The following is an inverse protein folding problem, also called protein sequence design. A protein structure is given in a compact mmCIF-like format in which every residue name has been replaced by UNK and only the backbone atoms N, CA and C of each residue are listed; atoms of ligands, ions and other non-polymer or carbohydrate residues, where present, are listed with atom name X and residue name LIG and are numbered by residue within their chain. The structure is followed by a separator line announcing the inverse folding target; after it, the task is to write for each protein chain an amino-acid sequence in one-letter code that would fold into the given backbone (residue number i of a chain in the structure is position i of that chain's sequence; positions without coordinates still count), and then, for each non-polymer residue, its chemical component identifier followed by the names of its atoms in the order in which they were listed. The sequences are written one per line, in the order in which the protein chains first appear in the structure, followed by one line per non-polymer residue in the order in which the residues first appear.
data_IF_406135601763
#
_entry.id   IF_406135601763
#
_cell.length_a   1.000
_cell.length_b   1.000
_cell.length_c   1.000
_cell.angle_alpha   90.00
_cell.angle_beta   90.00
_cell.angle_gamma   90.00
#
_symmetry.space_group_name_H-M   'P 1'
#
loop_
_entity.id
_entity.type
_entity.pdbx_description
1 polymer ?
#
# COMPACT_ATOMS: atom_id res chain seq x y z
N UNK A 1 24.45 -13.36 14.82
CA UNK A 1 23.93 -12.73 13.44
C UNK A 1 22.53 -11.98 14.17
N UNK A 2 21.66 -12.39 15.23
CA UNK A 2 20.66 -11.48 15.78
C UNK A 2 20.83 -10.45 16.20
N UNK A 3 21.84 -9.31 16.86
CA UNK A 3 22.05 -8.55 17.34
C UNK A 3 22.14 -7.30 16.73
N UNK A 4 22.80 -7.57 15.31
CA UNK A 4 23.10 -6.54 14.40
C UNK A 4 21.84 -6.02 13.81
N UNK A 5 20.10 -7.01 13.91
CA UNK A 5 19.03 -6.81 13.02
C UNK A 5 18.42 -6.12 14.42
N UNK A 6 18.25 -5.92 15.68
CA UNK A 6 17.74 -5.28 16.40
C UNK A 6 18.13 -4.04 16.75
N UNK A 7 19.38 -3.84 16.32
CA UNK A 7 19.98 -2.17 16.58
C UNK A 7 19.19 -1.41 15.08
N UNK A 8 19.00 -2.02 14.08
CA UNK A 8 18.48 -1.65 12.61
C UNK A 8 16.80 -1.13 13.36
N UNK A 9 16.57 -1.62 13.53
CA UNK A 9 14.57 -1.77 13.77
C UNK A 9 14.42 -0.19 14.23
N UNK A 10 15.53 0.04 15.75
CA UNK A 10 15.23 1.39 16.45
C UNK A 10 15.94 2.50 15.02
N UNK A 11 16.60 2.34 14.77
CA UNK A 11 17.00 3.45 13.59
C UNK A 11 16.02 3.76 12.49
N UNK A 12 14.87 3.75 12.59
CA UNK A 12 13.92 4.18 11.27
C UNK A 12 12.68 4.59 12.12
N UNK A 13 12.28 6.05 12.15
CA UNK A 13 11.55 6.50 12.42
C UNK A 13 10.58 7.08 11.74
N UNK A 14 9.55 6.44 11.01
CA UNK A 14 8.45 6.45 10.56
C UNK A 14 7.98 7.70 10.63
N UNK A 15 7.34 8.79 9.90
CA UNK A 15 6.61 9.81 10.42
C UNK A 15 5.82 9.90 8.71
N UNK A 16 4.32 9.99 9.52
CA UNK A 16 3.05 10.35 8.35
C UNK A 16 3.33 12.03 8.22
N UNK A 17 3.44 12.24 6.91
CA UNK A 17 3.69 13.96 6.67
C UNK A 17 2.05 14.15 5.71
N UNK A 18 1.31 12.81 4.94
CA UNK A 18 0.40 13.87 4.46
C UNK A 18 -0.48 12.23 4.27
N UNK A 19 -1.86 12.46 4.21
CA UNK A 19 -2.83 11.50 3.88
C UNK A 19 -3.92 12.28 2.92
N UNK A 20 -3.74 11.66 1.59
CA UNK A 20 -4.93 11.87 0.51
C UNK A 20 -6.03 10.79 0.49
N UNK A 21 -7.49 10.88 -0.17
CA UNK A 21 -8.22 10.14 -0.23
C UNK A 21 -9.11 10.64 -1.02
N UNK A 22 -9.23 10.08 -2.69
CA UNK A 22 -10.07 10.22 -3.53
C UNK A 22 -11.17 8.46 -3.27
N UNK A 23 -12.05 9.21 -3.10
CA UNK A 23 -13.84 8.40 -3.57
C UNK A 23 -13.34 8.21 -5.19
N UNK A 24 -13.38 7.17 -5.31
CA UNK A 24 -13.55 6.73 -6.64
C UNK A 24 -15.05 6.49 -7.42
N UNK A 25 -16.04 6.07 -6.40
CA UNK A 25 -17.67 5.67 -5.49
C UNK A 25 -17.94 5.15 -5.27
N UNK A 26 -19.60 4.89 -4.07
CA UNK A 26 -19.86 4.57 -3.30
C UNK A 26 -18.76 3.51 -2.52
N UNK A 27 -18.66 2.72 -2.92
CA UNK A 27 -17.76 1.57 -3.03
C UNK A 27 -16.25 0.94 -3.00
N UNK A 28 -15.38 2.16 -3.57
CA UNK A 28 -14.32 2.84 -3.84
C UNK A 28 -13.57 3.60 -3.54
N UNK A 29 -12.31 3.54 -2.88
CA UNK A 29 -11.85 4.20 -2.18
C UNK A 29 -9.88 4.00 -3.12
N UNK A 30 -9.47 5.28 -2.93
CA UNK A 30 -7.80 5.31 -3.62
C UNK A 30 -7.51 6.32 -2.35
N UNK A 31 -6.01 5.97 -1.42
CA UNK A 31 -5.99 6.50 -0.73
C UNK A 31 -4.14 6.43 -0.88
N UNK A 32 -3.67 7.66 -0.96
CA UNK A 32 -2.09 8.21 -0.91
C UNK A 32 -1.77 8.79 0.74
N UNK A 33 -0.64 8.04 1.06
CA UNK A 33 -0.06 7.89 2.16
C UNK A 33 1.60 8.18 1.89
N UNK A 34 1.72 9.51 2.43
CA UNK A 34 3.33 9.69 2.28
C UNK A 34 4.15 9.43 4.10
N UNK A 35 5.16 8.90 4.25
CA UNK A 35 6.11 8.73 4.98
C UNK A 35 7.30 9.29 5.01
N UNK A 36 7.43 10.03 5.71
CA UNK A 36 9.06 10.31 5.73
C UNK A 36 10.15 9.38 6.47
N UNK A 37 11.79 9.10 6.57
CA UNK A 37 12.14 9.14 7.70
C UNK A 37 13.41 9.54 7.83
N UNK A 38 13.94 9.84 9.08
CA UNK A 38 15.28 10.04 9.14
C UNK A 38 16.52 9.64 8.75
N UNK A 39 16.55 8.16 8.47
CA UNK A 39 17.27 7.75 8.00
C UNK A 39 17.70 7.60 6.17
N UNK A 40 18.62 7.91 5.46
CA UNK A 40 18.75 7.45 4.43
C UNK A 40 18.45 6.43 3.47
N UNK A 41 17.28 6.29 2.97
CA UNK A 41 17.31 4.67 2.17
C UNK A 41 18.13 4.04 1.28
N UNK A 42 18.89 5.25 0.92
CA UNK A 42 20.05 5.09 -0.14
C UNK A 42 20.77 3.63 -0.01
N UNK A 43 21.23 3.97 1.56
CA UNK A 43 22.22 2.85 2.58
C UNK A 43 21.73 1.24 2.80
N UNK A 44 20.51 1.28 2.35
CA UNK A 44 19.82 0.10 3.47
C UNK A 44 19.63 -1.01 1.47
N UNK A 45 19.16 -2.27 2.42
CA UNK A 45 18.97 -3.15 1.60
C UNK A 45 17.45 -3.38 1.17
N UNK A 46 16.87 -4.16 0.09
CA UNK A 46 15.46 -4.22 0.33
C UNK A 46 14.67 -4.21 1.44
N UNK A 47 15.16 -5.74 1.90
CA UNK A 47 15.59 -6.83 3.20
C UNK A 47 15.13 -5.87 4.46
N UNK A 48 16.12 -4.89 4.47
CA UNK A 48 16.01 -4.32 5.83
C UNK A 48 15.00 -3.63 6.12
N UNK A 49 14.72 -2.61 4.60
CA UNK A 49 13.91 -1.80 4.29
C UNK A 49 12.47 -2.37 4.63
N UNK A 50 12.20 -3.41 3.96
CA UNK A 50 10.54 -3.92 4.09
C UNK A 50 10.60 -4.60 5.17
N UNK A 51 11.48 -5.43 5.94
CA UNK A 51 11.32 -5.49 7.50
C UNK A 51 11.05 -4.27 8.51
N UNK A 52 12.01 -3.47 8.00
CA UNK A 52 11.69 -2.16 9.30
C UNK A 52 10.33 -1.47 9.05
N UNK A 53 9.66 -1.79 7.77
CA UNK A 53 8.56 -1.16 7.36
C UNK A 53 7.11 -1.82 8.40
N UNK A 54 7.37 -3.39 7.91
CA UNK A 54 5.99 -4.25 8.42
C UNK A 54 6.07 -4.47 9.75
N UNK A 55 7.40 -3.72 9.82
CA UNK A 55 7.54 -3.91 12.45
C UNK A 55 7.37 -2.41 12.40
N UNK A 56 6.96 -1.67 11.69
CA UNK A 56 6.65 -0.09 12.21
C UNK A 56 5.22 0.11 12.49
N UNK A 57 4.57 0.27 13.53
CA UNK A 57 2.89 0.61 13.79
C UNK A 57 2.88 1.40 13.42
N UNK A 58 3.55 2.44 12.23
CA UNK A 58 2.73 3.36 11.06
C UNK A 58 2.56 2.81 9.94
N UNK A 59 3.09 1.69 9.18
CA UNK A 59 2.51 0.79 8.72
C UNK A 59 1.51 0.29 8.70
N UNK A 60 1.62 -0.49 10.61
CA UNK A 60 0.20 -1.25 10.57
C UNK A 60 -1.26 -0.22 10.99
N UNK A 61 -1.16 0.64 11.67
CA UNK A 61 -2.15 1.90 11.63
C UNK A 61 -2.60 2.35 10.56
N UNK A 62 -1.80 2.54 9.66
CA UNK A 62 -2.45 3.41 8.34
C UNK A 62 -3.47 2.91 7.51
N UNK A 63 -3.84 1.75 7.44
CA UNK A 63 -4.96 1.30 6.99
C UNK A 63 -6.50 1.25 7.61
N UNK A 64 -6.37 1.30 9.18
CA UNK A 64 -7.96 1.53 9.97
C UNK A 64 -8.28 2.65 10.21
N UNK A 65 -9.77 2.84 9.35
CA UNK A 65 -10.77 3.48 9.62
C UNK A 65 -11.03 3.56 10.93
N UNK A 66 -11.61 4.88 11.37
CA UNK A 66 -12.21 5.42 13.07
C UNK A 66 -12.62 4.31 13.25
N UNK A 67 -13.17 3.26 12.82
CA UNK A 67 -14.58 2.00 13.07
C UNK A 67 -13.51 1.05 14.35
N UNK A 68 -12.19 0.93 14.10
CA UNK A 68 -11.74 0.06 14.85
C UNK A 68 -10.48 0.12 15.41
N UNK A 69 -10.46 0.30 16.86
CA UNK A 69 -9.65 0.67 17.60
C UNK A 69 -8.90 -0.33 17.96
N UNK A 70 -8.59 -1.52 16.99
CA UNK A 70 -7.11 -2.53 17.61
C UNK A 70 -7.00 -2.49 15.99
N UNK A 71 -5.78 -1.84 15.50
CA UNK A 71 -4.80 -2.35 13.83
C UNK A 71 -3.50 -2.80 14.38
N UNK A 72 -3.25 -3.61 16.01
CA UNK A 72 -2.21 -3.96 16.07
C UNK A 72 -2.02 -5.55 15.12
N UNK A 73 -1.01 -6.18 14.68
CA UNK A 73 -0.71 -7.12 13.77
C UNK A 73 -1.65 -7.38 12.48
N UNK A 74 -1.85 -6.21 12.10
CA UNK A 74 -3.20 -6.41 10.82
C UNK A 74 -2.58 -4.78 9.54
N UNK A 75 -2.24 -5.30 8.96
CA UNK A 75 -2.37 -4.51 7.45
C UNK A 75 -3.33 -4.67 6.09
N UNK A 76 -4.47 -4.04 5.87
CA UNK A 76 -5.69 -4.22 4.60
C UNK A 76 -5.99 -5.60 5.47
N UNK A 77 -6.34 -6.74 4.19
CA UNK A 77 -6.87 -7.70 4.32
C UNK A 77 -5.67 -9.11 4.95
N UNK A 78 -4.49 -8.32 5.34
CA UNK A 78 -3.53 -9.06 6.14
C UNK A 78 -3.13 -9.49 7.06
N UNK A 79 -2.68 -10.80 7.87
CA UNK A 79 -2.07 -10.72 9.19
C UNK A 79 -1.02 -9.65 8.91
N UNK A 80 -0.18 -9.27 9.74
CA UNK A 80 0.99 -8.84 9.45
C UNK A 80 2.24 -10.37 9.33
N UNK A 81 2.14 -11.01 10.42
CA UNK A 81 2.83 -12.04 10.48
C UNK A 81 3.10 -13.08 9.24
N UNK A 82 1.83 -12.72 8.28
CA UNK A 82 2.27 -13.74 7.24
C UNK A 82 2.51 -13.02 6.06
N UNK A 83 3.19 -11.47 6.09
CA UNK A 83 4.08 -10.49 4.91
C UNK A 83 5.05 -11.10 5.34
N UNK A 84 5.69 -10.97 4.79
CA UNK A 84 7.58 -10.42 4.58
C UNK A 84 7.69 -9.86 3.22
N UNK A 85 9.29 -9.46 3.31
CA UNK A 85 9.75 -8.62 2.01
C UNK A 85 10.03 -9.54 0.64
N UNK A 86 9.63 -10.37 0.53
CA UNK A 86 9.23 -11.16 -0.51
C UNK A 86 8.12 -11.27 -1.37
N UNK A 87 7.02 -10.75 -0.79
CA UNK A 87 5.42 -10.38 -1.17
C UNK A 87 5.56 -8.85 -1.77
N UNK A 88 6.49 -8.14 -1.60
CA UNK A 88 6.84 -6.70 -2.27
C UNK A 88 7.52 -7.32 -3.76
N UNK A 89 7.02 -7.03 -4.65
CA UNK A 89 7.91 -7.28 -5.98
C UNK A 89 8.09 -6.10 -7.23
N UNK A 90 9.37 -6.01 -7.40
CA UNK A 90 9.68 -4.46 -8.18
C UNK A 90 9.32 -4.52 -9.15
N UNK A 91 8.12 -3.29 -9.73
CA UNK A 91 7.26 -2.87 -11.19
C UNK A 91 8.43 -2.37 -11.76
N UNK A 92 7.94 -1.82 -12.97
CA UNK A 92 7.89 -0.50 -13.71
C UNK A 92 7.14 0.64 -13.60
N UNK A 93 7.44 1.55 -13.78
CA UNK A 93 6.10 2.82 -13.90
C UNK A 93 5.56 2.95 -14.32
N UNK A 94 5.79 2.38 -15.68
CA UNK A 94 4.66 1.75 -16.58
C UNK A 94 3.48 1.51 -16.48
N UNK A 95 3.87 -0.11 -15.77
CA UNK A 95 3.17 -1.27 -15.37
C UNK A 95 2.21 -0.11 -13.76
N UNK A 96 3.21 -0.01 -13.03
CA UNK A 96 2.09 0.61 -11.76
C UNK A 96 1.03 1.54 -12.07
N UNK A 97 1.42 2.58 -13.31
CA UNK A 97 0.63 3.72 -13.75
C UNK A 97 -0.77 3.16 -14.48
N UNK A 98 -0.55 1.95 -15.82
CA UNK A 98 -1.23 1.94 -16.39
C UNK A 98 -2.29 0.76 -15.30
N UNK A 99 -1.87 -0.11 -14.65
CA UNK A 99 -2.78 -0.94 -13.80
C UNK A 99 -3.29 0.15 -12.82
N UNK A 100 -2.52 0.95 -12.06
CA UNK A 100 -3.91 1.67 -11.20
C UNK A 100 -4.81 2.32 -12.12
N UNK A 101 -4.72 2.93 -13.52
CA UNK A 101 -5.87 3.58 -14.13
C UNK A 101 -6.34 1.94 -14.50
N UNK A 102 -6.44 1.11 -14.95
CA UNK A 102 -7.45 0.10 -15.07
C UNK A 102 -7.56 -0.66 -14.12
N UNK A 103 -7.31 -0.20 -12.88
CA UNK A 103 -8.47 -1.35 -11.69
C UNK A 103 -9.23 0.07 -11.45
N UNK A 104 -8.82 1.42 -11.73
CA UNK A 104 -10.16 2.48 -11.04
C UNK A 104 -10.84 2.70 -12.22
N UNK A 105 -10.81 2.40 -13.67
CA UNK A 105 -11.73 2.63 -14.70
C UNK A 105 -12.83 1.55 -15.00
N UNK A 106 -11.93 0.01 -14.40
CA UNK A 106 -12.91 -1.12 -14.71
C UNK A 106 -12.70 -2.20 -13.28
N UNK A 107 -14.30 -1.32 -12.59
CA UNK A 107 -13.66 -2.16 -11.69
C UNK A 107 -14.38 -3.66 -11.42
N UNK A 108 -13.87 -4.59 -11.35
CA UNK A 108 -14.70 -6.01 -11.22
C UNK A 108 -15.94 -6.52 -11.04
N UNK A 109 -16.38 -5.70 -10.23
CA UNK A 109 -18.21 -5.84 -10.25
C UNK A 109 -18.35 -4.67 -10.57
N UNK A 110 -20.28 -4.44 -10.64
CA UNK A 110 -21.31 -3.67 -11.50
C UNK A 110 -21.01 -2.34 -10.50
N UNK A 111 -20.37 -2.10 -10.45
CA UNK A 111 -19.74 -0.40 -9.78
C UNK A 111 -20.19 0.50 -10.66
N UNK A 112 -20.36 1.45 -10.85
CA UNK A 112 -21.06 2.38 -11.30
C UNK A 112 -19.38 2.77 -11.79
N UNK A 113 -19.52 3.42 -12.95
CA UNK A 113 -17.83 3.85 -13.75
C UNK A 113 -17.70 5.20 -13.10
N UNK A 114 -16.28 5.33 -12.31
CA UNK A 114 -15.92 6.43 -11.56
C UNK A 114 -16.33 7.20 -13.18
N UNK A 115 -16.06 8.63 -11.86
CA UNK A 115 -16.18 10.14 -12.40
C UNK A 115 -14.93 10.65 -13.63
N UNK A 116 -15.80 11.44 -14.35
CA UNK A 116 -14.51 12.36 -15.15
C UNK A 116 -13.30 12.64 -14.16
N UNK A 117 -13.58 13.50 -13.16
CA UNK A 117 -13.62 14.43 -12.44
C UNK A 117 -12.42 13.14 -11.19
N UNK A 118 -12.78 12.60 -10.78
CA UNK A 118 -12.12 11.11 -9.79
C UNK A 118 -10.82 10.80 -10.14
N UNK A 119 -11.21 10.42 -11.74
CA UNK A 119 -10.57 10.07 -13.06
C UNK A 119 -8.98 10.91 -13.05
N UNK A 120 -9.43 11.73 -13.30
CA UNK A 120 -8.31 13.34 -13.48
C UNK A 120 -7.45 13.66 -12.11
N UNK A 121 -8.33 13.66 -10.88
CA UNK A 121 -7.27 13.36 -9.86
C UNK A 121 -6.63 12.14 -9.36
N UNK A 122 -6.93 10.94 -9.70
CA UNK A 122 -6.02 10.12 -9.65
C UNK A 122 -5.08 10.45 -10.72
N UNK A 123 -5.18 10.41 -12.37
CA UNK A 123 -4.20 11.10 -13.14
C UNK A 123 -3.06 12.11 -12.47
N UNK A 124 -3.84 13.09 -12.30
CA UNK A 124 -2.90 13.99 -11.00
C UNK A 124 -1.96 13.49 -10.20
N UNK A 125 -2.59 12.66 -9.15
CA UNK A 125 -1.73 12.32 -8.40
C UNK A 125 -0.82 11.56 -8.35
N UNK A 126 -1.06 10.46 -9.52
CA UNK A 126 0.14 9.49 -9.99
C UNK A 126 1.20 10.38 -10.72
N UNK A 127 0.97 10.94 -11.44
CA UNK A 127 1.64 12.33 -12.49
C UNK A 127 2.58 12.90 -11.30
N UNK A 128 2.58 13.62 -10.24
CA UNK A 128 3.19 14.13 -8.84
C UNK A 128 3.97 13.15 -8.33
N UNK A 129 3.34 11.68 -7.54
CA UNK A 129 4.42 10.77 -7.07
C UNK A 129 4.63 9.46 -7.79
N UNK A 130 4.37 9.41 -9.05
CA UNK A 130 5.18 8.44 -9.66
C UNK A 130 6.41 9.15 -10.91
N UNK A 131 7.77 9.62 -10.37
CA UNK A 131 8.54 10.06 -10.81
C UNK A 131 9.38 9.12 -11.44
N UNK A 132 10.30 9.85 -12.34
CA UNK A 132 11.42 8.59 -12.76
C UNK A 132 12.53 7.90 -12.02
N UNK A 133 12.65 8.53 -11.15
CA UNK A 133 14.03 8.44 -9.73
C UNK A 133 13.46 7.69 -8.73
N UNK A 134 12.17 7.12 -8.90
CA UNK A 134 11.21 6.39 -8.01
C UNK A 134 11.43 4.97 -8.32
N UNK A 135 11.39 3.77 -7.37
CA UNK A 135 11.83 2.71 -6.83
C UNK A 135 9.93 2.42 -6.31
N UNK A 136 9.50 1.22 -7.45
CA UNK A 136 8.03 0.83 -7.08
C UNK A 136 7.92 -0.23 -6.80
N UNK A 137 7.19 -1.02 -5.78
CA UNK A 137 6.94 -2.17 -5.34
C UNK A 137 5.37 -2.64 -5.48
N UNK A 138 5.58 -3.68 -5.84
CA UNK A 138 3.24 -4.04 -5.66
C UNK A 138 3.73 -5.10 -4.33
N UNK A 139 2.43 -5.58 -3.76
CA UNK A 139 2.35 -6.43 -2.51
C UNK A 139 2.09 -7.34 -3.37
N UNK A 140 2.34 -8.13 -3.29
CA UNK A 140 1.59 -9.87 -4.78
C UNK A 140 0.84 -10.29 -3.77
N UNK A 141 0.72 -10.66 -2.82
CA UNK A 141 -0.40 -10.80 -2.04
C UNK A 141 -2.28 -10.53 -2.69
N UNK A 142 -1.77 -9.04 -3.15
CA UNK A 142 -2.84 -8.66 -3.53
C UNK A 142 -3.80 -9.75 -4.46
N UNK A 143 -2.73 -10.10 -5.28
CA UNK A 143 -3.38 -10.83 -7.07
C UNK A 143 -4.01 -11.93 -6.01
N UNK A 144 -3.62 -12.62 -5.13
CA UNK A 144 -4.27 -13.86 -4.60
C UNK A 144 -5.31 -13.91 -4.15
N UNK A 145 -5.42 -12.41 -2.96
CA UNK A 145 -6.52 -11.66 -2.55
C UNK A 145 -7.97 -11.84 -3.55
N UNK A 146 -7.41 -11.04 -4.66
CA UNK A 146 -8.91 -10.61 -5.35
C UNK A 146 -8.58 -11.62 -6.73
N UNK A 147 -8.06 -12.88 -6.39
CA UNK A 147 -8.51 -13.91 -7.62
C UNK A 147 -9.40 -14.54 -7.27
N UNK A 148 -9.48 -14.94 -6.01
CA UNK A 148 -10.30 -15.84 -5.06
C UNK A 148 -12.06 -15.08 -5.03
N UNK A 149 -12.66 -15.90 -5.54
CA UNK A 149 -13.82 -15.28 -5.74
C UNK A 149 -14.68 -15.98 -4.31
N UNK A 150 -15.76 -15.53 -3.80
CA UNK A 150 -16.49 -15.42 -2.48
C UNK A 150 -16.25 -16.54 -1.79
N UNK A 151 -16.11 -17.77 -2.13
CA UNK A 151 -16.70 -19.01 -1.07
C UNK A 151 -15.40 -19.99 -0.81
N UNK A 152 -13.96 -19.39 -1.71
CA UNK A 152 -12.44 -20.06 -2.02
C UNK A 152 -11.68 -18.27 -0.98
N UNK A 153 -12.35 -17.50 -0.81
CA UNK A 153 -11.66 -16.55 -0.40
C UNK A 153 -11.15 -16.67 1.35
N UNK A 154 -9.64 -16.65 1.41
CA UNK A 154 -9.20 -16.85 2.45
C UNK A 154 -9.56 -15.86 3.56
N UNK A 155 -9.70 -15.29 4.60
CA UNK A 155 -10.04 -14.17 4.77
C UNK A 155 -8.66 -14.38 5.79
N UNK A 156 -7.84 -13.37 6.16
CA UNK A 156 -6.98 -13.81 7.61
C UNK A 156 -7.46 -13.21 9.03
N UNK A 157 -8.27 -11.86 8.73
CA UNK A 157 -8.89 -11.94 9.72
C UNK A 157 -10.63 -11.44 9.68
N UNK A 158 -11.18 -10.70 11.01
CA UNK A 158 -12.29 -10.55 10.46
C UNK A 158 -12.82 -9.19 9.50
N UNK A 159 -11.73 -8.43 10.06
CA UNK A 159 -12.31 -7.69 9.04
C UNK A 159 -12.08 -6.90 7.53
N UNK A 160 -11.27 -8.41 7.29
CA UNK A 160 -11.11 -8.95 5.72
C UNK A 160 -12.28 -9.08 4.62
N UNK A 161 -13.26 -9.78 5.39
CA UNK A 161 -14.60 -9.96 5.18
C UNK A 161 -15.17 -8.63 4.39
N UNK A 162 -14.68 -7.31 4.93
CA UNK A 162 -15.27 -6.13 4.65
C UNK A 162 -14.89 -5.22 2.83
N UNK A 163 -13.60 -6.06 2.44
CA UNK A 163 -12.58 -6.01 1.15
C UNK A 163 -13.42 -6.74 0.09
N UNK A 164 -14.21 -6.31 -1.01
CA UNK A 164 -14.19 -6.87 -2.16
C UNK A 164 -12.76 -7.37 -3.06
N UNK A 165 -12.14 -6.35 -3.09
CA UNK A 165 -10.48 -6.05 -3.09
C UNK A 165 -9.84 -5.41 -2.63
N UNK A 166 -8.58 -5.73 -2.90
CA UNK A 166 -7.74 -4.55 -2.10
C UNK A 166 -6.12 -4.67 -3.03
N UNK A 167 -5.33 -3.45 -3.24
CA UNK A 167 -4.62 -3.51 -3.72
C UNK A 167 -3.65 -2.45 -3.41
N UNK A 168 -2.14 -2.85 -3.27
CA UNK A 168 -1.05 -1.39 -2.88
C UNK A 168 0.48 -1.26 -3.16
N UNK A 169 0.72 -0.08 -3.48
CA UNK A 169 1.55 -0.26 -3.86
C UNK A 169 2.98 0.86 -3.14
N UNK A 170 3.74 0.42 -3.35
CA UNK A 170 4.82 1.42 -2.57
C UNK A 170 5.95 2.19 -4.06
N UNK A 171 5.70 3.42 -3.76
CA UNK A 171 6.77 4.19 -4.39
C UNK A 171 7.66 5.33 -3.24
N UNK A 172 8.54 3.84 -3.33
CA UNK A 172 10.49 4.48 -2.58
C UNK A 172 11.10 5.95 -3.38
N UNK A 173 10.45 7.01 -2.72
CA UNK A 173 11.40 8.41 -3.46
C UNK A 173 12.45 8.33 -2.31
N UNK A 174 13.89 8.18 -3.39
CA UNK A 174 15.10 8.05 -2.42
C UNK A 174 15.49 9.23 -2.51
N UNK A 175 15.16 10.68 -3.19
CA UNK A 175 15.66 11.56 -3.31
C UNK A 175 15.33 12.76 -2.37
N UNK A 176 13.65 12.00 -1.79
CA UNK A 176 13.15 13.00 -0.83
C UNK A 176 13.44 12.53 0.49
N UNK A 177 13.52 10.74 1.12
CA UNK A 177 13.46 10.28 1.72
C UNK A 177 11.92 9.79 2.05
N UNK A 178 11.47 9.46 1.17
CA UNK A 178 9.73 9.19 1.21
C UNK A 178 9.39 7.98 0.82
N UNK A 179 8.37 7.52 1.47
CA UNK A 179 8.00 6.35 1.10
C UNK A 179 5.88 6.99 0.57
N UNK A 180 5.86 6.66 -0.39
CA UNK A 180 4.56 6.74 -1.04
C UNK A 180 3.68 5.28 -1.30
N UNK A 181 2.96 5.18 -0.54
CA UNK A 181 1.64 4.09 -0.12
C UNK A 181 0.74 4.57 -0.99
N UNK A 182 -0.05 3.81 -1.83
CA UNK A 182 -1.21 3.93 -3.16
C UNK A 182 -1.64 2.65 -2.58
N UNK A 183 -3.30 3.00 -1.93
CA UNK A 183 -4.06 1.57 -1.56
C UNK A 183 -5.05 2.22 -2.19
N UNK A 184 -5.83 0.87 -3.03
CA UNK A 184 -7.07 1.06 -3.34
C UNK A 184 -7.89 -0.20 -3.15
N UNK A 185 -9.01 0.26 -2.33
CA UNK A 185 -9.85 -0.63 -1.63
C UNK A 185 -11.25 -0.37 -2.50
N UNK A 186 -11.82 -1.45 -2.85
CA UNK A 186 -13.38 -1.97 -2.80
C UNK A 186 -14.19 -2.79 -2.29
N UNK A 187 -15.43 -2.58 -1.46
CA UNK A 187 -16.15 -2.84 -0.52
C UNK A 187 -17.02 -3.77 -1.42
#
# INVERSE_FOLDING_TARGET
MSNNILLIENRYKFKVENKYLIRLHDHGLLRLITISTETEFSQVTKRIFFHSLLNNIVYQELFFDHYTQKSEGKHGPFLINNLNEKDFIKISKEHIKNEIIQIVSSPKWSCPTISKEALTEVKNLLGIYITESSIFYFLERCRDFNSSFNESKVYEHEWSHNLSSYYEYLVHDPENNKIHMLIITYE
#
